data_IF_259406851442
#
_entry.id   IF_259406851442
#
_cell.length_a   1.000
_cell.length_b   1.000
_cell.length_c   1.000
_cell.angle_alpha   90.00
_cell.angle_beta   90.00
_cell.angle_gamma   90.00
#
_symmetry.space_group_name_H-M   'P 1'
#
loop_
_entity.id
_entity.type
_entity.pdbx_description
1 polymer ?
#
# COMPACT_ATOMS: atom_id res chain seq x y z
N UNK A 1 39.91 -71.17 11.30
CA UNK A 1 40.55 -69.70 11.42
C UNK A 1 39.33 -68.54 11.48
N UNK A 2 39.42 -68.52 13.03
CA UNK A 2 37.92 -67.51 13.32
C UNK A 2 37.89 -66.04 12.94
N UNK A 3 36.51 -65.50 13.24
CA UNK A 3 35.82 -64.20 13.73
C UNK A 3 34.85 -63.86 12.74
N UNK A 4 33.94 -63.65 13.96
CA UNK A 4 32.79 -62.32 13.73
C UNK A 4 32.26 -61.40 12.95
N UNK A 5 31.27 -60.63 12.92
CA UNK A 5 31.07 -59.78 11.62
C UNK A 5 31.22 -58.63 12.26
N UNK A 6 31.39 -57.63 11.24
CA UNK A 6 31.46 -55.96 11.22
C UNK A 6 30.38 -55.59 10.72
N UNK A 7 29.12 -55.64 11.22
CA UNK A 7 28.41 -54.92 11.33
C UNK A 7 28.63 -53.26 10.85
N UNK A 8 28.35 -52.70 9.10
CA UNK A 8 28.94 -51.65 8.69
C UNK A 8 27.52 -50.62 9.53
N UNK A 9 28.41 -49.38 10.44
CA UNK A 9 27.64 -48.68 11.18
C UNK A 9 26.57 -48.47 10.60
N UNK A 10 25.10 -48.63 10.66
CA UNK A 10 23.94 -47.34 10.55
C UNK A 10 24.45 -46.28 11.38
N UNK A 11 24.87 -45.20 10.81
CA UNK A 11 24.85 -44.25 11.73
C UNK A 11 22.97 -43.63 11.46
N UNK A 12 22.44 -43.39 12.34
CA UNK A 12 21.05 -42.45 12.42
C UNK A 12 21.33 -41.46 11.97
N UNK A 13 21.25 -40.73 10.29
CA UNK A 13 20.99 -39.57 10.12
C UNK A 13 20.74 -38.75 10.91
N UNK A 14 21.16 -38.19 11.67
CA UNK A 14 20.35 -37.06 12.52
C UNK A 14 19.25 -36.10 11.74
N UNK A 15 17.85 -36.40 11.58
CA UNK A 15 17.09 -35.50 10.77
C UNK A 15 16.77 -34.30 11.88
N UNK A 16 17.29 -33.15 11.23
CA UNK A 16 17.27 -31.81 11.94
C UNK A 16 15.50 -31.88 11.59
N UNK A 17 14.61 -31.65 12.97
CA UNK A 17 13.22 -31.18 13.08
C UNK A 17 13.18 -30.23 12.18
N UNK A 18 13.06 -29.54 11.17
CA UNK A 18 12.84 -28.40 10.54
C UNK A 18 11.41 -28.32 11.13
N UNK A 19 11.96 -27.38 12.16
CA UNK A 19 10.95 -26.05 13.01
C UNK A 19 9.95 -25.98 11.81
N UNK A 20 8.43 -26.45 11.82
CA UNK A 20 7.03 -26.44 11.52
C UNK A 20 7.02 -24.38 12.01
N UNK A 21 6.80 -24.07 11.19
CA UNK A 21 6.39 -22.29 11.36
C UNK A 21 5.21 -22.19 12.18
N UNK A 22 5.59 -22.37 13.46
CA UNK A 22 4.23 -22.30 14.17
C UNK A 22 3.50 -21.41 13.56
N UNK A 23 2.07 -21.80 13.18
CA UNK A 23 0.83 -20.57 12.69
C UNK A 23 0.61 -19.80 11.26
N UNK A 24 0.49 -20.88 10.79
CA UNK A 24 -0.95 -19.43 9.91
C UNK A 24 -1.35 -18.74 10.48
N UNK A 25 -0.61 -17.57 10.55
CA UNK A 25 -1.40 -16.11 10.98
C UNK A 25 -2.08 -15.57 10.39
N UNK A 26 -3.35 -15.50 10.02
CA UNK A 26 -4.15 -15.04 8.94
C UNK A 26 -3.68 -13.64 8.60
N UNK A 27 -3.99 -13.55 7.35
CA UNK A 27 -2.94 -12.56 6.96
C UNK A 27 -4.03 -11.17 7.66
N UNK A 28 -3.15 -10.28 8.84
CA UNK A 28 -4.58 -9.27 9.12
C UNK A 28 -3.88 -8.32 7.54
N UNK A 29 -5.57 -8.09 7.51
CA UNK A 29 -6.02 -6.90 6.35
C UNK A 29 -5.04 -5.93 6.32
N UNK A 30 -4.51 -5.68 7.71
CA UNK A 30 -3.03 -4.60 7.84
C UNK A 30 -2.09 -5.28 7.73
N UNK A 31 -0.88 -5.14 7.05
CA UNK A 31 0.73 -6.00 6.98
C UNK A 31 1.02 -5.43 8.42
N UNK A 32 1.97 -6.21 8.89
CA UNK A 32 2.57 -5.99 10.37
C UNK A 32 2.88 -4.37 10.70
N UNK A 33 3.05 -3.27 9.67
CA UNK A 33 2.81 -1.79 10.06
C UNK A 33 1.50 -1.12 9.47
N UNK A 34 0.96 -1.10 10.67
CA UNK A 34 -0.65 -0.50 10.41
C UNK A 34 -0.58 0.80 9.68
N UNK A 35 0.43 1.46 10.37
CA UNK A 35 0.54 3.18 9.90
C UNK A 35 0.53 3.53 8.49
N UNK A 36 1.49 2.64 7.72
CA UNK A 36 2.25 2.59 6.09
C UNK A 36 0.39 2.15 5.63
N UNK A 37 -0.03 0.66 6.18
CA UNK A 37 -1.20 0.26 5.54
C UNK A 37 -2.48 1.29 5.91
N UNK A 38 -2.38 2.03 6.40
CA UNK A 38 -3.39 3.13 6.72
C UNK A 38 -3.39 4.40 5.64
N UNK A 39 -1.74 5.10 5.29
CA UNK A 39 -1.86 5.91 4.79
C UNK A 39 -2.07 5.46 3.11
N UNK A 40 -1.62 4.06 3.19
CA UNK A 40 -2.01 3.51 1.54
C UNK A 40 -3.99 3.53 1.45
N UNK A 41 -4.32 3.93 2.25
CA UNK A 41 -5.82 3.44 1.22
C UNK A 41 -6.44 5.48 0.83
N UNK A 42 -7.57 4.87 -0.03
CA UNK A 42 -7.59 6.30 -0.44
C UNK A 42 -7.92 7.14 0.14
N UNK A 43 -8.66 6.98 1.13
CA UNK A 43 -9.23 7.80 1.91
C UNK A 43 -8.03 8.71 2.44
N UNK A 44 -6.57 8.43 2.48
CA UNK A 44 -5.46 9.65 2.67
C UNK A 44 -4.85 9.91 1.14
N UNK A 45 -5.11 9.44 -0.34
CA UNK A 45 -4.57 10.17 -1.34
C UNK A 45 -4.43 11.83 -1.42
N UNK A 46 -3.53 11.98 -1.91
CA UNK A 46 -3.04 13.69 -2.43
C UNK A 46 -4.55 14.16 -2.63
N UNK A 47 -4.74 15.45 -2.72
CA UNK A 47 -5.78 16.20 -3.35
C UNK A 47 -5.21 17.67 -3.58
N UNK A 48 -5.63 17.21 -4.64
CA UNK A 48 -5.84 19.12 -5.91
C UNK A 48 -6.68 19.59 -5.76
N UNK A 49 -6.12 20.94 -5.37
CA UNK A 49 -7.32 22.00 -5.64
C UNK A 49 -7.76 22.17 -7.02
N UNK A 50 -8.49 22.65 -7.32
CA UNK A 50 -9.03 23.29 -9.12
C UNK A 50 -8.13 24.60 -8.61
N UNK A 51 -7.16 24.97 -9.85
CA UNK A 51 -6.62 26.13 -9.86
C UNK A 51 -7.78 26.90 -10.16
N UNK A 52 -7.77 29.03 -9.87
CA UNK A 52 -8.82 29.59 -9.88
C UNK A 52 -8.41 30.42 -11.23
N UNK A 53 -7.20 29.89 -11.76
CA UNK A 53 -6.80 30.75 -13.10
C UNK A 53 -5.10 29.96 -13.75
N UNK A 54 -5.33 29.80 -15.23
CA UNK A 54 -4.25 28.86 -15.97
C UNK A 54 -4.79 27.60 -16.71
N UNK A 55 -3.86 26.81 -16.50
CA UNK A 55 -4.27 25.34 -16.99
C UNK A 55 -4.87 24.89 -15.88
N UNK A 56 -6.17 24.04 -16.46
CA UNK A 56 -7.22 23.41 -15.81
C UNK A 56 -7.93 24.34 -15.40
N UNK A 57 -8.35 25.74 -15.36
CA UNK A 57 -9.14 26.89 -14.72
C UNK A 57 -10.38 26.89 -15.68
N UNK A 58 -10.53 26.46 -16.54
CA UNK A 58 -11.60 26.64 -17.27
C UNK A 58 -12.61 26.16 -17.32
N UNK A 59 -13.85 26.52 -16.96
CA UNK A 59 -15.33 26.05 -16.67
C UNK A 59 -16.06 26.03 -17.59
N UNK A 60 -16.81 25.32 -18.10
CA UNK A 60 -18.10 24.78 -20.00
C UNK A 60 -18.93 25.83 -19.17
N UNK A 61 -19.71 26.26 -17.44
CA UNK A 61 -20.65 27.35 -17.01
C UNK A 61 -20.56 28.67 -17.31
N UNK A 62 -20.66 29.03 -18.51
CA UNK A 62 -21.11 30.34 -18.36
C UNK A 62 -21.07 30.80 -16.95
N UNK A 63 -20.41 32.20 -16.96
CA UNK A 63 -20.33 32.49 -15.64
C UNK A 63 -22.00 32.84 -14.99
N UNK A 64 -22.56 32.60 -14.17
CA UNK A 64 -24.17 33.05 -14.00
C UNK A 64 -24.22 34.41 -14.09
N UNK A 65 -25.32 35.10 -14.62
CA UNK A 65 -25.15 36.30 -14.72
C UNK A 65 -25.85 37.08 -13.56
N UNK A 66 -25.46 36.44 -12.47
CA UNK A 66 -26.09 37.08 -11.40
C UNK A 66 -25.17 37.93 -10.32
N UNK A 67 -23.83 37.83 -10.73
CA UNK A 67 -22.92 38.26 -10.68
C UNK A 67 -22.42 39.53 -11.73
N UNK A 68 -23.35 40.56 -11.00
CA UNK A 68 -23.78 42.05 -11.61
C UNK A 68 -22.84 43.27 -11.51
N UNK A 69 -22.40 42.64 -10.03
CA UNK A 69 -21.33 43.54 -9.45
C UNK A 69 -19.87 43.39 -10.08
N UNK A 70 -19.63 42.71 -10.52
CA UNK A 70 -18.15 41.88 -11.40
C UNK A 70 -17.93 42.98 -12.49
N UNK A 71 -19.04 43.96 -13.45
CA UNK A 71 -18.45 44.35 -14.47
C UNK A 71 -18.10 46.39 -14.18
N UNK A 72 -16.76 45.59 -13.50
CA UNK A 72 -15.58 47.51 -13.57
C UNK A 72 -15.82 47.74 -15.02
N UNK A 73 -17.09 49.26 -15.23
CA UNK A 73 -16.50 50.11 -15.69
C UNK A 73 -15.98 51.07 -15.66
N UNK A 74 -14.77 51.04 -16.28
CA UNK A 74 -13.55 52.21 -16.74
C UNK A 74 -13.93 53.11 -17.56
N UNK A 75 -14.46 54.02 -16.73
CA UNK A 75 -15.18 55.22 -18.27
C UNK A 75 -13.73 55.97 -18.39
N UNK A 76 -13.30 56.40 -19.63
CA UNK A 76 -12.05 57.53 -20.11
C UNK A 76 -11.76 58.81 -20.21
#
# INVERSE_FOLDING_TARGET
MDNTPTLSHDLPRKTIPTRDPIMSKKPSRHGPNKAKSIVAQPLFRSRQERPAKGKGSYRREAFQSDHWEASCFLAA
#
